data_IF_819172798240
#
_entry.id   IF_819172798240
#
_cell.length_a   1.000
_cell.length_b   1.000
_cell.length_c   1.000
_cell.angle_alpha   90.00
_cell.angle_beta   90.00
_cell.angle_gamma   90.00
#
_symmetry.space_group_name_H-M   'P 1'
#
loop_
_entity.id
_entity.type
_entity.pdbx_description
1 polymer ?
#
# COMPACT_ATOMS: atom_id res chain seq x y z
N UNK A 1 -6.00 -6.12 -16.34
CA UNK A 1 -5.88 -6.28 -14.98
C UNK A 1 -5.86 -7.90 -14.54
N UNK A 2 -4.57 -8.48 -14.61
CA UNK A 2 -4.35 -9.93 -14.36
C UNK A 2 -4.95 -9.73 -12.80
N UNK A 3 -5.59 -11.10 -12.59
CA UNK A 3 -6.80 -11.35 -11.42
C UNK A 3 -5.06 -11.69 -10.30
N UNK A 4 -4.44 -12.25 -11.04
CA UNK A 4 -2.73 -13.24 -9.97
C UNK A 4 -2.27 -11.68 -9.14
N UNK A 5 -2.06 -10.71 -10.31
CA UNK A 5 -1.37 -9.85 -9.91
C UNK A 5 -2.06 -8.94 -9.02
N UNK A 6 -3.44 -8.56 -8.71
CA UNK A 6 -4.50 -8.02 -7.66
C UNK A 6 -4.59 -8.71 -6.41
N UNK A 7 -4.20 -10.31 -6.56
CA UNK A 7 -4.06 -11.28 -5.30
C UNK A 7 -2.62 -10.85 -4.36
N UNK A 8 -1.59 -11.06 -5.65
CA UNK A 8 -0.60 -10.05 -5.11
C UNK A 8 -0.48 -9.12 -4.24
N UNK A 9 -0.84 -7.90 -4.91
CA UNK A 9 -0.58 -6.67 -4.31
C UNK A 9 -1.57 -6.79 -2.76
N UNK A 10 -2.49 -7.50 -3.04
CA UNK A 10 -3.51 -7.66 -1.73
C UNK A 10 -2.78 -8.40 -0.75
N UNK A 11 -1.98 -9.63 -0.96
CA UNK A 11 -1.06 -10.43 -0.13
C UNK A 11 0.21 -9.17 0.89
N UNK A 12 0.77 -8.93 -0.10
CA UNK A 12 1.48 -7.48 0.26
C UNK A 12 0.83 -6.99 1.41
N UNK A 13 0.08 -5.75 0.54
CA UNK A 13 -0.80 -4.84 2.10
C UNK A 13 -1.21 -5.79 3.00
N UNK A 14 -1.91 -6.94 3.23
CA UNK A 14 -2.23 -7.71 4.16
C UNK A 14 -0.75 -7.54 5.43
N UNK A 15 0.35 -8.60 5.02
CA UNK A 15 1.36 -8.88 5.09
C UNK A 15 2.14 -7.22 6.28
N UNK A 16 1.72 -6.06 5.58
CA UNK A 16 2.15 -4.52 6.05
C UNK A 16 1.36 -4.30 7.73
N UNK A 17 -0.60 -5.09 7.01
CA UNK A 17 -0.92 -4.65 8.24
C UNK A 17 -1.40 -5.55 9.50
N UNK A 18 -0.76 -7.18 9.27
CA UNK A 18 -0.67 -7.94 10.24
C UNK A 18 0.54 -7.86 11.06
N UNK A 19 1.64 -7.16 10.32
CA UNK A 19 2.91 -6.74 11.24
C UNK A 19 2.80 -5.17 11.92
N UNK A 20 2.36 -4.94 11.44
CA UNK A 20 1.63 -3.41 12.49
C UNK A 20 0.25 -2.13 12.29
N UNK A 21 0.13 -1.51 12.79
CA UNK A 21 -0.48 -0.04 13.10
C UNK A 21 -0.07 0.84 12.13
N UNK A 22 -0.67 1.05 11.06
CA UNK A 22 -0.23 2.44 10.29
C UNK A 22 0.00 3.72 11.40
N UNK A 23 0.82 4.01 12.28
CA UNK A 23 0.82 5.25 13.46
C UNK A 23 2.09 4.74 13.81
N UNK A 24 2.48 5.96 14.29
CA UNK A 24 4.04 6.26 14.92
C UNK A 24 5.22 5.63 14.92
N UNK A 25 5.28 6.39 12.97
CA UNK A 25 6.52 5.89 12.35
C UNK A 25 6.40 4.41 11.46
N UNK A 26 5.25 3.50 11.68
CA UNK A 26 4.87 2.51 11.27
C UNK A 26 3.96 3.20 9.78
N UNK A 27 4.43 2.28 7.97
CA UNK A 27 3.63 2.43 7.33
C UNK A 27 2.02 2.53 7.32
N UNK A 28 1.19 3.23 6.80
CA UNK A 28 -0.06 3.45 6.39
C UNK A 28 -0.13 2.55 4.94
N UNK A 29 -0.93 2.07 4.83
CA UNK A 29 -1.60 1.72 3.60
C UNK A 29 -2.68 1.49 3.79
N UNK A 30 -3.38 1.71 2.31
CA UNK A 30 -5.07 1.45 2.03
C UNK A 30 -5.49 1.47 0.47
N UNK A 31 -6.17 0.53 0.60
CA UNK A 31 -6.37 -0.21 -0.96
C UNK A 31 -7.48 -0.13 -0.85
N UNK A 32 -8.43 0.89 -2.00
CA UNK A 32 -10.36 0.68 -2.38
C UNK A 32 -10.37 0.45 -3.59
N UNK A 33 -11.33 -0.27 -3.75
CA UNK A 33 -11.84 -0.49 -5.12
C UNK A 33 -13.05 0.36 -5.31
N UNK A 34 -12.86 0.95 -6.56
CA UNK A 34 -13.99 2.08 -7.02
C UNK A 34 -14.38 1.84 -8.19
N UNK A 35 -15.58 1.89 -8.54
CA UNK A 35 -16.64 2.50 -10.02
C UNK A 35 -16.00 3.69 -10.69
N UNK A 36 -15.59 4.33 -9.85
CA UNK A 36 -15.42 6.04 -10.19
C UNK A 36 -13.75 6.44 -10.29
N UNK A 37 -13.79 6.60 -11.50
CA UNK A 37 -12.38 6.70 -11.80
C UNK A 37 -11.36 5.92 -12.28
N UNK A 38 -11.08 5.36 -11.41
CA UNK A 38 -10.00 4.05 -11.69
C UNK A 38 -10.34 2.74 -10.66
N UNK A 39 -10.50 1.47 -11.39
CA UNK A 39 -10.70 0.27 -10.53
C UNK A 39 -10.33 0.55 -9.39
N UNK A 40 -9.07 0.60 -8.79
CA UNK A 40 -8.51 0.35 -7.67
C UNK A 40 -7.36 1.95 -7.08
N UNK A 41 -7.63 2.35 -5.99
CA UNK A 41 -7.04 3.36 -5.48
C UNK A 41 -5.89 2.72 -4.69
N UNK A 42 -4.63 3.26 -4.72
CA UNK A 42 -3.79 3.05 -4.28
C UNK A 42 -3.52 4.47 -2.92
N UNK A 43 -3.29 4.66 -1.45
CA UNK A 43 -3.09 5.03 -0.90
C UNK A 43 -2.20 5.36 -0.16
N UNK A 44 -0.97 5.80 0.49
CA UNK A 44 0.05 5.49 0.94
C UNK A 44 0.69 6.46 2.23
N UNK A 45 1.02 6.26 3.46
CA UNK A 45 2.51 7.28 4.08
C UNK A 45 2.99 6.31 4.82
N UNK A 46 4.17 6.81 4.45
CA UNK A 46 5.52 5.95 5.24
C UNK A 46 5.64 5.86 6.45
N UNK A 47 5.12 7.10 6.68
CA UNK A 47 5.13 7.39 8.66
C UNK A 47 4.44 7.16 9.65
N UNK A 48 3.12 6.20 9.06
CA UNK A 48 1.95 6.64 9.40
C UNK A 48 0.92 7.34 9.52
N UNK A 49 -0.35 7.01 9.71
CA UNK A 49 -1.45 7.44 9.10
C UNK A 49 -1.40 9.36 9.84
N UNK A 50 -1.86 10.56 9.03
CA UNK A 50 -1.66 11.63 9.17
C UNK A 50 -3.09 12.33 8.41
N UNK A 51 -4.14 12.76 9.25
CA UNK A 51 -5.47 12.70 8.85
C UNK A 51 -5.27 14.00 7.91
N UNK A 52 -4.50 15.29 7.80
CA UNK A 52 -4.60 16.65 6.68
C UNK A 52 -3.35 16.19 6.28
N UNK A 53 -2.24 15.00 5.98
CA UNK A 53 -1.01 15.00 5.23
C UNK A 53 -1.61 14.74 4.05
N UNK A 54 -0.44 15.40 3.25
CA UNK A 54 -0.54 14.59 1.87
C UNK A 54 0.10 12.96 1.80
N UNK A 55 -0.52 12.06 0.96
CA UNK A 55 0.09 10.51 0.89
C UNK A 55 1.24 11.00 -0.15
N UNK A 56 2.31 9.94 0.80
CA UNK A 56 3.54 9.38 -0.06
C UNK A 56 3.15 9.10 -1.37
N UNK A 57 2.31 8.52 -1.38
CA UNK A 57 1.69 7.27 -2.68
C UNK A 57 -0.15 7.88 -2.71
N UNK A 58 -0.11 8.29 -4.07
CA UNK A 58 -1.77 8.13 -4.44
C UNK A 58 -2.03 7.90 -5.77
N UNK A 59 -2.24 6.63 -6.36
CA UNK A 59 -2.37 6.31 -7.28
C UNK A 59 -3.33 5.23 -7.82
N UNK A 60 -3.85 5.88 -9.06
CA UNK A 60 -5.08 4.89 -9.56
C UNK A 60 -4.77 3.93 -10.78
N UNK A 61 -5.12 2.92 -10.36
CA UNK A 61 -4.82 1.61 -11.34
C UNK A 61 -5.87 1.46 -11.68
N UNK A 62 -5.38 1.25 -13.21
CA UNK A 62 -6.80 0.96 -14.50
C UNK A 62 -5.88 0.03 -15.12
N UNK A 63 -4.82 -0.07 -15.13
CA UNK A 63 -3.89 -1.20 -16.12
C UNK A 63 -3.22 -2.05 -15.71
N UNK A 64 -2.63 -3.10 -16.37
CA UNK A 64 -1.66 -4.10 -15.97
C UNK A 64 -0.03 -3.27 -15.08
N UNK A 65 0.63 -2.85 -16.44
CA UNK A 65 1.48 -1.96 -16.02
C UNK A 65 0.98 -0.90 -14.51
N UNK A 66 0.60 -0.18 -14.41
CA UNK A 66 0.39 0.59 -13.27
C UNK A 66 0.32 -0.73 -12.12
N UNK A 67 -0.96 -1.67 -11.84
CA UNK A 67 -0.56 -2.43 -10.99
C UNK A 67 0.75 -3.15 -10.90
N UNK A 68 1.57 -3.34 -11.77
CA UNK A 68 3.43 -3.89 -11.80
C UNK A 68 3.68 -3.03 -10.81
N UNK A 69 3.77 -1.68 -11.09
CA UNK A 69 4.39 -0.91 -10.42
C UNK A 69 3.75 -0.16 -8.88
N UNK A 70 2.60 -0.40 -8.76
CA UNK A 70 2.16 -0.47 -7.76
C UNK A 70 2.19 -1.67 -6.51
N UNK A 71 2.57 -3.12 -7.16
CA UNK A 71 3.39 -4.43 -6.43
C UNK A 71 4.68 -3.68 -6.03
N UNK A 72 5.34 -3.26 -7.17
CA UNK A 72 6.88 -2.82 -6.46
C UNK A 72 6.68 -2.24 -5.28
N UNK A 73 5.85 -0.82 -5.26
CA UNK A 73 6.09 0.10 -4.67
C UNK A 73 5.52 -0.16 -3.36
N UNK A 74 4.47 -1.03 -2.73
CA UNK A 74 4.04 -1.90 -1.90
C UNK A 74 5.26 -3.00 -1.41
N UNK A 75 5.95 -3.16 -2.05
CA UNK A 75 7.29 -4.54 -1.59
C UNK A 75 8.14 -3.11 -1.01
N UNK A 76 8.33 -2.15 -1.06
CA UNK A 76 9.43 -0.99 -0.62
C UNK A 76 8.84 -0.60 0.52
N UNK A 77 7.41 -0.23 0.61
CA UNK A 77 6.64 -0.09 1.96
C UNK A 77 6.70 -1.35 2.92
N UNK A 78 6.95 -2.71 2.57
CA UNK A 78 6.92 -3.84 3.49
C UNK A 78 8.15 -3.78 3.36
N UNK A 79 9.35 -3.46 2.81
CA UNK A 79 10.82 -3.57 3.30
C UNK A 79 10.61 -2.83 4.55
N UNK A 80 10.34 -1.86 4.47
CA UNK A 80 10.48 -0.16 5.85
C UNK A 80 9.34 -0.77 6.87
N UNK A 81 8.23 -1.66 6.62
CA UNK A 81 7.50 -2.13 7.90
C UNK A 81 8.02 -3.15 8.47
N UNK A 82 9.11 -4.19 7.52
CA UNK A 82 9.93 -5.17 8.09
C UNK A 82 10.67 -4.78 9.18
N UNK A 83 11.83 -3.49 8.58
CA UNK A 83 12.95 -2.67 9.55
C UNK A 83 12.29 -2.26 10.71
N UNK A 84 10.85 -1.81 11.03
CA UNK A 84 10.51 -1.41 12.00
C UNK A 84 9.55 -2.10 12.63
N UNK A 85 9.76 -3.32 12.90
CA UNK A 85 9.50 -4.38 13.88
C UNK A 85 10.54 -4.87 14.32
N UNK A 86 11.67 -4.93 14.43
CA UNK A 86 13.06 -5.07 15.34
C UNK A 86 12.73 -4.13 16.59
N UNK A 87 11.95 -3.20 17.29
CA UNK A 87 12.20 -2.65 18.21
C UNK A 87 10.99 -2.62 19.33
N UNK A 88 10.70 -4.20 19.08
CA UNK A 88 9.98 -4.23 20.27
C UNK A 88 10.58 -5.31 21.33
#
# INVERSE_FOLDING_TARGET
>A
MDREKIHKLLDLILEIQERGEGRNGYPYVNIEFSNYGSRIFLTAQENGFVTDGDYDLFDGIATDKQLDDAIILVGVLLEMAVDKTEDE
#
